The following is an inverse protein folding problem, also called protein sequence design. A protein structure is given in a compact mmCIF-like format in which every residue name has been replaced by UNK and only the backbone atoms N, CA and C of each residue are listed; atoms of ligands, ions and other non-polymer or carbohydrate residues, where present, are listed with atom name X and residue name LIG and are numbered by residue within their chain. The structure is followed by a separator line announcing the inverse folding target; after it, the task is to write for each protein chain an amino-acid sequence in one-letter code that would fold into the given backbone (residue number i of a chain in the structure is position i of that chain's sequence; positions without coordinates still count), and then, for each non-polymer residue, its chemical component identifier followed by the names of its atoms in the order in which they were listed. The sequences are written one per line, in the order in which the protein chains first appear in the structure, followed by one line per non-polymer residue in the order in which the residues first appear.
data_IF_117106085698
#
_entry.id   IF_117106085698
#
_cell.length_a   1.000
_cell.length_b   1.000
_cell.length_c   1.000
_cell.angle_alpha   90.00
_cell.angle_beta   90.00
_cell.angle_gamma   90.00
#
_symmetry.space_group_name_H-M   'P 1'
#
loop_
_entity.id
_entity.type
_entity.pdbx_description
1 polymer ?
#
# COMPACT_ATOMS: atom_id res chain seq x y z
N UNK A 1 3.92 6.16 -20.09
CA UNK A 1 3.26 7.58 -20.12
C UNK A 1 4.41 8.14 -18.94
N UNK A 2 4.59 9.15 -19.24
CA UNK A 2 5.22 10.56 -18.47
C UNK A 2 4.10 11.47 -18.17
N UNK A 3 3.98 11.57 -16.61
CA UNK A 3 3.24 12.81 -15.84
C UNK A 3 4.46 13.59 -15.29
N UNK A 4 3.80 14.70 -15.28
CA UNK A 4 4.41 15.96 -14.49
C UNK A 4 4.32 15.93 -13.13
N UNK A 5 5.18 15.78 -12.09
CA UNK A 5 5.02 15.88 -10.98
C UNK A 5 5.15 17.74 -10.52
N UNK A 6 5.07 18.12 -9.23
CA UNK A 6 4.80 19.57 -8.69
C UNK A 6 6.25 20.01 -8.64
N UNK A 7 7.09 19.34 -8.75
CA UNK A 7 8.49 19.67 -8.27
C UNK A 7 9.19 19.09 -9.72
N UNK A 8 8.35 19.65 -11.12
CA UNK A 8 8.95 19.23 -12.21
C UNK A 8 9.28 18.25 -12.87
N UNK A 9 9.66 17.24 -12.10
CA UNK A 9 10.21 15.87 -12.62
C UNK A 9 9.18 15.15 -12.94
N UNK A 10 9.47 14.18 -14.52
CA UNK A 10 9.16 13.19 -14.46
C UNK A 10 8.06 12.17 -13.96
N UNK A 11 7.11 11.59 -14.02
CA UNK A 11 6.58 10.19 -13.08
C UNK A 11 6.42 9.34 -14.15
N UNK A 12 6.89 8.38 -14.28
CA UNK A 12 6.98 7.05 -15.46
C UNK A 12 6.04 6.25 -14.53
N UNK A 13 4.29 6.47 -15.46
CA UNK A 13 2.99 5.83 -14.92
C UNK A 13 3.24 4.07 -16.12
N UNK A 14 3.79 3.27 -15.58
CA UNK A 14 3.31 2.01 -16.53
C UNK A 14 1.22 1.64 -16.43
N UNK A 15 1.36 2.10 -17.39
CA UNK A 15 -0.42 1.80 -17.66
C UNK A 15 -0.36 0.67 -18.32
N UNK A 16 -0.70 -0.58 -17.91
CA UNK A 16 -1.44 -2.06 -19.03
C UNK A 16 -2.40 -2.23 -19.37
N UNK A 17 -2.46 -3.22 -20.02
CA UNK A 17 -3.62 -3.16 -21.22
C UNK A 17 -4.90 -2.71 -20.26
N UNK A 18 -6.01 -3.06 -21.04
CA UNK A 18 -7.41 -3.04 -20.23
C UNK A 18 -7.82 -4.34 -19.75
N UNK A 19 -7.04 -5.34 -20.82
CA UNK A 19 -7.46 -6.56 -20.19
C UNK A 19 -6.90 -6.96 -19.10
N UNK A 20 -5.45 -6.51 -19.14
CA UNK A 20 -4.87 -6.62 -17.63
C UNK A 20 -5.02 -5.87 -16.26
N UNK A 21 -5.51 -4.75 -16.55
CA UNK A 21 -6.48 -4.26 -15.72
C UNK A 21 -7.83 -4.93 -15.04
N UNK A 22 -8.61 -5.59 -15.89
CA UNK A 22 -9.26 -6.15 -15.63
C UNK A 22 -8.78 -7.35 -14.32
N UNK A 23 -7.63 -8.27 -15.36
CA UNK A 23 -7.63 -9.19 -14.59
C UNK A 23 -6.90 -9.01 -12.96
N UNK A 24 -6.23 -7.08 -12.95
CA UNK A 24 -6.14 -7.32 -11.72
C UNK A 24 -7.11 -6.95 -10.92
N UNK A 25 -7.94 -6.46 -11.39
CA UNK A 25 -8.93 -5.68 -10.32
C UNK A 25 -9.63 -7.16 -9.86
N UNK A 26 -9.89 -8.00 -10.69
CA UNK A 26 -10.14 -9.51 -10.43
C UNK A 26 -9.62 -9.93 -9.42
N UNK A 27 -8.49 -10.09 -9.62
CA UNK A 27 -7.22 -10.73 -8.27
C UNK A 27 -7.41 -9.66 -6.77
N UNK A 28 -7.10 -8.38 -7.21
CA UNK A 28 -7.54 -7.67 -6.00
C UNK A 28 -8.71 -8.13 -5.09
N UNK A 29 -10.02 -7.96 -5.94
CA UNK A 29 -11.31 -8.35 -5.28
C UNK A 29 -11.14 -9.32 -4.43
N UNK A 30 -10.81 -11.01 -4.78
CA UNK A 30 -10.76 -11.82 -4.78
C UNK A 30 -9.50 -11.79 -3.01
N UNK A 31 -8.66 -10.85 -3.08
CA UNK A 31 -7.59 -11.32 -1.71
C UNK A 31 -7.83 -10.29 -0.86
N UNK A 32 -8.65 -9.11 -1.41
CA UNK A 32 -9.00 -7.91 -0.61
C UNK A 32 -9.62 -8.06 1.24
N UNK A 33 -11.00 -9.26 1.05
CA UNK A 33 -11.18 -9.75 2.50
C UNK A 33 -10.66 -10.73 2.87
N UNK A 34 -9.48 -11.05 2.56
CA UNK A 34 -8.41 -12.07 3.80
C UNK A 34 -7.44 -11.01 4.33
N UNK A 35 -6.92 -9.90 3.19
CA UNK A 35 -6.24 -9.54 3.46
C UNK A 35 -6.36 -8.41 4.77
N UNK A 36 -7.87 -7.75 4.49
CA UNK A 36 -8.17 -6.49 5.26
C UNK A 36 -8.45 -7.26 6.73
N UNK A 37 -8.78 -8.61 6.92
CA UNK A 37 -9.10 -9.13 8.73
C UNK A 37 -7.15 -9.45 9.12
N UNK A 38 -6.20 -9.28 7.93
CA UNK A 38 -5.28 -9.50 8.54
C UNK A 38 -4.43 -8.55 8.98
N UNK A 39 -4.73 -7.72 8.56
CA UNK A 39 -3.72 -6.04 8.09
C UNK A 39 -3.98 -5.71 9.52
N UNK A 40 -2.74 -4.25 9.91
CA UNK A 40 -2.91 -3.94 11.58
C UNK A 40 -3.56 -2.53 11.84
N UNK A 41 -4.25 -2.59 12.44
CA UNK A 41 -5.36 -1.33 12.78
C UNK A 41 -4.87 -0.05 12.21
N UNK A 42 -3.51 0.44 12.48
CA UNK A 42 -2.83 1.46 12.18
C UNK A 42 -2.09 1.71 10.66
N UNK A 43 -2.21 0.66 10.02
CA UNK A 43 -2.45 0.75 8.57
C UNK A 43 -3.23 1.63 7.56
N UNK A 44 -3.29 2.42 7.00
CA UNK A 44 -4.20 3.17 6.48
C UNK A 44 -4.20 3.19 5.08
N UNK A 45 -2.79 3.21 4.56
CA UNK A 45 -2.63 3.51 3.07
C UNK A 45 -3.24 2.10 2.19
N UNK A 46 -3.93 2.69 1.03
CA UNK A 46 -4.73 1.83 0.10
C UNK A 46 -5.56 0.54 0.42
N UNK A 47 -6.06 1.06 1.37
CA UNK A 47 -7.27 -0.06 1.84
C UNK A 47 -8.84 0.90 1.81
N UNK A 48 -10.09 -0.42 1.60
CA UNK A 48 -10.80 0.16 1.31
C UNK A 48 -11.70 0.95 3.10
N UNK A 49 -12.24 2.09 3.16
CA UNK A 49 -12.77 2.53 4.03
C UNK A 49 -11.61 3.22 4.76
N UNK A 50 -10.78 3.47 4.41
CA UNK A 50 -9.64 4.20 5.34
C UNK A 50 -9.01 5.33 4.21
N UNK A 51 -8.79 6.56 5.25
CA UNK A 51 -8.79 7.71 4.84
C UNK A 51 -7.21 8.09 5.07
N UNK A 52 -6.72 9.54 4.53
CA UNK A 52 -5.74 10.23 4.96
C UNK A 52 -5.96 10.96 6.08
N UNK A 53 -7.04 11.03 6.54
CA UNK A 53 -7.98 12.07 8.15
C UNK A 53 -7.60 11.26 8.69
N UNK A 54 -8.03 9.80 9.17
CA UNK A 54 -8.00 8.74 9.72
C UNK A 54 -6.14 8.86 10.33
N UNK A 55 -5.60 8.51 9.53
CA UNK A 55 -4.15 8.13 9.51
C UNK A 55 -3.68 9.42 10.37
N UNK A 56 -3.99 11.03 10.42
CA UNK A 56 -3.76 12.21 11.03
C UNK A 56 -4.61 12.21 12.99
N UNK A 57 -5.57 11.52 12.72
CA UNK A 57 -6.21 11.86 13.67
C UNK A 57 -5.53 10.79 14.71
N UNK A 58 -4.47 10.11 14.75
CA UNK A 58 -4.28 8.77 15.36
C UNK A 58 -2.99 9.65 15.96
N UNK A 59 -1.75 10.62 15.26
CA UNK A 59 -0.75 11.07 16.11
C UNK A 59 -1.29 12.05 16.77
N UNK A 60 -2.77 13.02 16.16
CA UNK A 60 -3.18 13.53 17.09
C UNK A 60 -3.91 13.32 18.54
N UNK A 61 -4.29 12.10 18.14
CA UNK A 61 -5.32 11.55 20.12
C UNK A 61 -3.91 11.56 20.84
N UNK A 62 -2.72 10.52 20.13
CA UNK A 62 -1.40 10.29 20.76
C UNK A 62 -0.69 11.39 21.35
N UNK A 63 -0.53 12.45 20.70
CA UNK A 63 0.61 13.53 21.23
C UNK A 63 -0.39 14.80 22.10
N UNK A 64 -1.92 14.90 21.44
CA UNK A 64 -2.59 16.26 22.32
C UNK A 64 -2.78 16.30 23.68
N UNK A 65 -2.52 15.44 24.52
CA UNK A 65 -2.59 15.20 26.02
C UNK A 65 -1.22 16.10 27.11
N UNK A 66 -2.14 16.68 27.88
CA UNK A 66 -1.06 17.19 28.72
C UNK A 66 -0.38 16.59 29.61
N UNK A 67 -0.23 14.93 29.55
CA UNK A 67 0.73 14.21 30.20
C UNK A 67 1.28 13.46 28.61
N UNK A 68 1.30 14.04 28.16
CA UNK A 68 2.30 13.15 26.99
C UNK A 68 3.67 12.83 27.30
N UNK A 69 4.03 11.62 27.43
CA UNK A 69 6.02 11.50 27.20
C UNK A 69 7.00 11.51 26.15
N UNK A 70 5.51 11.69 24.68
CA UNK A 70 6.37 11.11 23.44
C UNK A 70 6.71 12.38 22.82
N UNK A 71 7.89 12.97 23.07
CA UNK A 71 8.33 14.42 22.54
C UNK A 71 8.98 14.04 21.07
N UNK A 72 9.40 12.85 20.74
CA UNK A 72 9.90 12.55 19.35
C UNK A 72 9.02 11.87 18.45
N UNK A 73 9.21 12.19 17.23
CA UNK A 73 8.49 11.39 15.87
C UNK A 73 9.71 11.32 15.30
N UNK A 74 9.51 9.82 14.38
CA UNK A 74 10.77 9.32 13.53
C UNK A 74 9.86 9.62 12.19
N UNK A 75 10.13 10.01 11.50
CA UNK A 75 9.45 10.28 9.74
C UNK A 75 10.81 9.31 9.51
N UNK A 76 10.06 8.94 8.63
CA UNK A 76 10.81 7.42 7.61
C UNK A 76 9.77 7.08 6.50
N UNK A 77 10.57 7.36 5.41
CA UNK A 77 9.87 6.48 4.31
C UNK A 77 11.18 5.60 3.52
N UNK A 78 10.25 4.94 2.40
CA UNK A 78 10.56 3.48 1.57
C UNK A 78 11.41 4.05 0.49
N UNK A 79 12.73 3.86 0.25
CA UNK A 79 13.08 4.87 -1.35
C UNK A 79 12.84 3.26 -2.05
N UNK A 80 11.88 4.03 -3.38
CA UNK A 80 11.77 3.21 -4.90
C UNK A 80 10.96 1.97 -3.93
N UNK A 81 9.76 2.28 -3.00
CA UNK A 81 9.08 1.00 -2.75
C UNK A 81 8.39 0.04 -3.52
N UNK A 82 8.26 0.10 -4.26
CA UNK A 82 7.69 -0.88 -5.81
C UNK A 82 9.18 -1.72 -6.19
N UNK A 83 9.64 -0.75 -6.67
CA UNK A 83 11.19 -1.04 -7.53
C UNK A 83 11.74 -1.94 -6.82
N UNK A 84 12.01 -1.96 -5.64
CA UNK A 84 13.08 -3.12 -4.91
C UNK A 84 11.78 -4.36 -4.16
N UNK A 85 10.75 -4.40 -4.86
CA UNK A 85 10.07 -5.46 -4.02
C UNK A 85 10.50 -7.03 -4.47
N UNK A 86 10.91 -7.51 -3.53
CA UNK A 86 11.18 -9.19 -4.06
C UNK A 86 10.44 -10.22 -4.06
N UNK A 87 10.44 -10.11 -5.44
CA UNK A 87 9.38 -11.22 -5.80
C UNK A 87 8.67 -12.64 -5.46
N UNK A 88 9.87 -13.36 -4.70
CA UNK A 88 9.91 -14.45 -4.41
C UNK A 88 9.21 -14.14 -2.61
N UNK A 89 9.35 -13.02 -1.92
CA UNK A 89 8.46 -13.02 -1.01
C UNK A 89 7.42 -12.75 -1.19
N UNK A 90 6.79 -11.70 -1.85
CA UNK A 90 5.51 -11.48 -2.39
C UNK A 90 5.04 -12.65 -3.03
N UNK A 91 5.38 -14.07 -3.28
CA UNK A 91 4.95 -15.06 -3.96
C UNK A 91 5.03 -15.90 -2.31
N UNK A 92 5.06 -15.93 -1.47
CA UNK A 92 5.64 -16.70 -0.29
C UNK A 92 4.36 -16.03 0.34
N UNK A 93 4.23 -14.41 0.64
CA UNK A 93 3.05 -13.87 1.17
C UNK A 93 1.78 -14.87 0.99
N UNK A 94 1.54 -15.25 -0.42
CA UNK A 94 0.42 -14.95 -1.37
C UNK A 94 0.00 -16.42 -0.73
N UNK A 95 0.66 -17.59 -0.50
CA UNK A 95 0.57 -18.55 0.00
C UNK A 95 0.10 -19.61 -0.25
N UNK A 96 -1.90 -20.15 -0.18
CA UNK A 96 -2.31 -21.27 -0.97
C UNK A 96 -3.24 -20.08 -1.97
N UNK A 97 -2.58 -18.91 -2.00
CA UNK A 97 -3.78 -18.29 -3.22
C UNK A 97 -3.90 -19.09 -4.52
N UNK A 98 -4.84 -19.42 -5.18
CA UNK A 98 -5.36 -20.65 -6.02
C UNK A 98 -4.63 -19.55 -7.49
N UNK A 99 -5.16 -18.56 -8.01
CA UNK A 99 -4.09 -18.04 -8.99
C UNK A 99 -2.80 -17.50 -8.94
N UNK A 100 -2.11 -17.95 -8.00
CA UNK A 100 -0.59 -17.80 -7.87
C UNK A 100 0.60 -18.35 -8.91
N UNK A 101 -0.68 -19.38 -9.69
CA UNK A 101 0.21 -20.03 -10.42
C UNK A 101 0.16 -19.19 -12.24
N UNK A 102 -0.87 -18.24 -12.01
CA UNK A 102 -1.25 -16.89 -12.81
C UNK A 102 0.10 -15.90 -13.08
N UNK A 103 0.98 -15.87 -11.91
CA UNK A 103 1.86 -14.83 -11.94
C UNK A 103 3.47 -15.42 -12.07
N UNK A 104 3.57 -16.83 -12.69
CA UNK A 104 4.49 -17.31 -13.18
C UNK A 104 4.99 -17.14 -14.73
N UNK A 105 5.94 -16.50 -14.79
CA UNK A 105 6.56 -16.13 -16.05
C UNK A 105 6.12 -16.92 -17.45
#
# INVERSE_FOLDING_TARGET
MFVPKADGKQQPLGIPATMDRCHHARVRNALEPEWEARFEPRSYGFRPGRSCADAIGLPYTILNGSRTRRVWILDADLSAAFDNIDHSRLHEALGSFPARGLIRR
#
